data_IF_941812105223
#
_entry.id   IF_941812105223
#
_cell.length_a   1.000
_cell.length_b   1.000
_cell.length_c   1.000
_cell.angle_alpha   90.00
_cell.angle_beta   90.00
_cell.angle_gamma   90.00
#
_symmetry.space_group_name_H-M   'P 1'
#
loop_
_entity.id
_entity.type
_entity.pdbx_description
1 polymer ?
#
# COMPACT_ATOMS: atom_id res chain seq x y z
N UNK A 1 -12.01 7.11 7.93
CA UNK A 1 -12.27 6.24 7.37
C UNK A 1 -12.33 5.13 8.60
N UNK A 2 -13.52 4.56 9.24
CA UNK A 2 -13.98 3.36 9.76
C UNK A 2 -13.49 2.41 9.93
N UNK A 3 -13.67 1.82 11.16
CA UNK A 3 -12.56 0.22 11.16
C UNK A 3 -13.32 -0.79 10.36
N UNK A 4 -14.39 -1.13 9.78
CA UNK A 4 -14.83 -1.47 9.69
C UNK A 4 -14.52 -1.78 7.91
N UNK A 5 -14.07 -0.70 7.15
CA UNK A 5 -13.60 -0.12 5.85
C UNK A 5 -12.13 -0.84 6.01
N UNK A 6 -11.42 -1.02 6.97
CA UNK A 6 -9.97 -1.41 7.40
C UNK A 6 -10.42 -2.97 7.10
N UNK A 7 -11.11 -3.46 7.94
CA UNK A 7 -11.74 -4.95 8.02
C UNK A 7 -11.85 -5.61 6.80
N UNK A 8 -12.61 -4.92 5.67
CA UNK A 8 -12.99 -5.12 4.46
C UNK A 8 -11.35 -5.33 3.45
N UNK A 9 -10.14 -4.53 3.79
CA UNK A 9 -9.22 -4.81 2.98
C UNK A 9 -8.25 -6.01 3.62
N UNK A 10 -8.38 -5.59 5.56
CA UNK A 10 -7.78 -6.84 5.97
C UNK A 10 -8.15 -8.43 5.15
N UNK A 11 -9.39 -8.46 5.09
CA UNK A 11 -10.27 -9.36 4.56
C UNK A 11 -9.69 -9.68 3.02
N UNK A 12 -9.98 -9.09 2.66
CA UNK A 12 -9.67 -8.58 0.49
C UNK A 12 -8.04 -9.48 0.53
N UNK A 13 -7.46 -8.87 1.38
CA UNK A 13 -5.92 -9.37 1.55
C UNK A 13 -5.61 -10.68 1.75
N UNK A 14 -6.57 -11.43 3.12
CA UNK A 14 -7.03 -12.95 3.47
C UNK A 14 -7.32 -13.60 1.69
N UNK A 15 -8.73 -13.27 1.37
CA UNK A 15 -9.05 -13.97 0.34
C UNK A 15 -8.48 -13.59 -0.96
N UNK A 16 -7.80 -13.10 -1.13
CA UNK A 16 -7.42 -12.80 -2.56
C UNK A 16 -5.85 -12.81 -3.01
N UNK A 17 -5.36 -13.32 -2.07
CA UNK A 17 -4.10 -13.63 -2.03
C UNK A 17 -3.86 -15.03 -2.68
N UNK A 18 -2.68 -15.36 -2.92
CA UNK A 18 -2.80 -16.79 -2.55
C UNK A 18 -0.66 -17.09 -2.65
N UNK A 19 -0.31 -18.42 -3.20
CA UNK A 19 1.30 -18.89 -2.27
C UNK A 19 2.26 -17.94 -3.91
N UNK A 20 3.11 -17.38 -3.80
CA UNK A 20 3.87 -17.03 -5.08
C UNK A 20 4.64 -17.81 -5.67
N UNK A 21 4.72 -19.08 -5.04
CA UNK A 21 5.34 -20.53 -5.43
C UNK A 21 3.98 -21.70 -5.27
N UNK A 22 3.83 -21.72 -6.14
CA UNK A 22 2.50 -23.07 -6.66
C UNK A 22 3.16 -23.95 -5.45
N UNK A 23 2.26 -24.85 -5.13
CA UNK A 23 2.35 -26.46 -4.22
C UNK A 23 3.36 -25.82 -2.75
N UNK A 24 3.57 -24.73 -2.64
CA UNK A 24 4.75 -24.49 -1.32
C UNK A 24 4.36 -25.34 0.30
N UNK A 25 4.57 -26.31 0.70
CA UNK A 25 4.52 -26.96 1.55
C UNK A 25 5.04 -26.15 2.91
N UNK A 26 5.49 -25.46 3.42
CA UNK A 26 6.06 -24.70 4.04
C UNK A 26 4.76 -23.73 4.80
N UNK A 27 5.13 -23.70 6.17
CA UNK A 27 4.01 -23.25 7.09
C UNK A 27 3.76 -21.45 6.83
N UNK A 28 2.88 -20.93 6.66
CA UNK A 28 2.25 -19.71 5.89
C UNK A 28 2.97 -18.63 6.70
N UNK A 29 3.59 -18.77 7.39
CA UNK A 29 4.61 -17.37 8.20
C UNK A 29 6.02 -17.84 6.85
N UNK A 30 6.77 -18.60 7.14
CA UNK A 30 7.71 -18.73 5.79
C UNK A 30 7.62 -18.61 4.66
N UNK A 31 6.60 -18.15 3.81
CA UNK A 31 5.66 -18.47 2.85
C UNK A 31 4.99 -16.86 2.22
N UNK A 32 6.03 -16.73 1.00
CA UNK A 32 5.25 -14.79 0.25
C UNK A 32 4.21 -14.98 -0.08
N UNK A 33 3.80 -14.47 0.15
CA UNK A 33 1.71 -14.54 -0.78
C UNK A 33 2.22 -13.20 -1.34
N UNK A 34 1.56 -13.27 -2.65
CA UNK A 34 0.78 -12.47 -3.77
C UNK A 34 -0.85 -12.11 -3.62
N UNK A 35 -1.34 -10.84 -3.51
CA UNK A 35 -2.52 -10.59 -3.47
C UNK A 35 -2.99 -10.15 -5.05
N UNK A 36 -3.96 -10.79 -5.58
CA UNK A 36 -4.66 -10.42 -7.25
C UNK A 36 -4.98 -8.97 -6.73
N UNK A 37 -4.08 -7.99 -7.64
CA UNK A 37 -4.08 -6.73 -7.70
C UNK A 37 -5.71 -6.23 -8.46
N UNK A 38 -5.62 -7.22 -9.17
CA UNK A 38 -7.12 -6.76 -10.46
C UNK A 38 -8.38 -6.91 -9.87
N UNK A 39 -9.00 -8.06 -8.93
CA UNK A 39 -9.52 -8.14 -7.55
C UNK A 39 -9.10 -6.76 -6.61
N UNK A 40 -8.25 -6.57 -6.39
CA UNK A 40 -8.14 -5.06 -5.17
C UNK A 40 -8.39 -4.12 -5.48
N UNK A 41 -7.56 -4.10 -6.92
CA UNK A 41 -8.26 -2.91 -7.28
C UNK A 41 -9.87 -2.82 -7.70
N UNK A 42 -10.44 -3.75 -8.26
CA UNK A 42 -12.16 -3.50 -8.39
C UNK A 42 -12.40 -2.64 -6.95
N UNK A 43 -12.14 -3.47 -5.54
CA UNK A 43 -12.45 -2.99 -4.35
C UNK A 43 -12.11 -1.60 -3.94
N UNK A 44 -11.19 -1.15 -4.26
CA UNK A 44 -10.95 0.79 -4.46
C UNK A 44 -11.36 1.43 -5.60
N UNK A 45 -12.18 0.85 -6.43
CA UNK A 45 -12.38 1.40 -7.48
C UNK A 45 -14.12 1.34 -7.23
N UNK A 46 -14.86 0.37 -6.98
CA UNK A 46 -16.30 0.68 -6.00
C UNK A 46 -16.01 1.44 -4.90
N UNK A 47 -15.37 1.25 -4.18
CA UNK A 47 -15.25 2.62 -2.95
C UNK A 47 -15.01 4.03 -3.33
N UNK A 48 -14.60 4.16 -4.15
CA UNK A 48 -14.14 5.55 -5.24
C UNK A 48 -15.70 6.01 -5.78
N UNK A 49 -16.08 4.96 -6.06
CA UNK A 49 -17.74 5.06 -6.93
C UNK A 49 -18.73 5.29 -6.31
N UNK A 50 -18.57 4.62 -4.93
CA UNK A 50 -19.36 4.65 -3.72
C UNK A 50 -19.58 5.75 -2.90
N UNK A 51 -18.82 6.26 -2.71
CA UNK A 51 -17.94 7.56 -1.87
C UNK A 51 -18.39 8.98 -2.80
N UNK A 52 -18.27 8.56 -4.40
CA UNK A 52 -18.25 9.80 -5.59
C UNK A 52 -17.23 10.71 -5.26
N UNK A 53 -15.99 10.00 -5.13
CA UNK A 53 -14.92 10.62 -4.98
C UNK A 53 -14.27 10.76 -6.07
N UNK A 54 -14.41 10.25 -7.57
CA UNK A 54 -14.14 10.13 -8.94
C UNK A 54 -13.34 11.13 -9.65
N UNK A 55 -13.91 12.08 -9.12
CA UNK A 55 -13.44 13.39 -9.98
C UNK A 55 -12.23 14.24 -9.38
N UNK A 56 -11.54 13.27 -8.24
CA UNK A 56 -10.25 13.64 -7.20
C UNK A 56 -9.29 13.00 -7.28
N UNK A 57 -8.26 12.86 -6.99
CA UNK A 57 -7.09 12.31 -6.61
C UNK A 57 -6.98 11.70 -5.51
N UNK A 58 -7.33 10.37 -5.51
CA UNK A 58 -7.49 9.28 -3.92
C UNK A 58 -6.26 8.89 -3.77
N UNK A 59 -5.74 9.26 -2.63
CA UNK A 59 -4.41 8.52 -1.86
C UNK A 59 -4.73 7.06 -0.67
N UNK A 60 -4.77 6.15 -0.76
CA UNK A 60 -5.56 5.09 0.23
C UNK A 60 -4.28 5.06 0.72
N UNK A 61 -3.85 5.19 1.76
CA UNK A 61 -2.95 4.63 2.71
C UNK A 61 -3.31 3.37 3.80
N UNK A 62 -3.27 2.19 3.68
CA UNK A 62 -3.22 1.24 4.47
C UNK A 62 -2.35 0.98 5.32
N UNK A 63 -2.74 0.46 6.57
CA UNK A 63 -2.40 -0.36 8.15
C UNK A 63 -2.83 -1.48 8.19
N UNK A 64 -3.08 -2.66 7.50
CA UNK A 64 -3.86 -3.72 7.82
C UNK A 64 -3.05 -4.05 9.21
N UNK A 65 -3.84 -4.70 10.34
CA UNK A 65 -3.37 -5.34 11.54
C UNK A 65 -1.84 -6.46 10.90
N UNK A 66 -1.14 -6.64 11.46
CA UNK A 66 -0.53 -7.86 11.11
C UNK A 66 -0.99 -9.54 11.82
N UNK A 67 -1.91 -9.32 12.66
CA UNK A 67 -2.85 -10.91 12.90
C UNK A 67 -3.04 -11.71 11.66
N UNK A 68 -3.00 -11.45 10.51
CA UNK A 68 -3.23 -12.69 9.47
C UNK A 68 -1.44 -13.21 9.53
N UNK A 69 -2.07 -15.06 9.53
CA UNK A 69 -0.42 -15.63 9.59
C UNK A 69 0.31 -15.43 8.06
N UNK A 70 0.28 -13.97 7.27
CA UNK A 70 1.00 -13.91 6.76
C UNK A 70 1.97 -13.00 6.73
N UNK A 71 3.25 -13.12 7.46
CA UNK A 71 4.27 -12.17 7.70
C UNK A 71 4.83 -11.15 5.89
N UNK A 72 4.30 -11.91 4.93
CA UNK A 72 5.59 -11.82 3.97
C UNK A 72 4.34 -11.64 2.81
N UNK A 73 4.11 -10.42 2.24
CA UNK A 73 3.10 -10.84 1.06
C UNK A 73 3.33 -8.94 0.11
N UNK A 74 2.89 -9.16 -1.06
CA UNK A 74 2.84 -7.72 -1.91
C UNK A 74 1.81 -8.24 -2.74
N UNK A 75 1.51 -7.00 -3.73
CA UNK A 75 0.32 -7.21 -4.87
C UNK A 75 0.66 -7.58 -6.15
N UNK A 76 0.37 -8.04 -7.39
CA UNK A 76 0.92 -8.62 -8.19
C UNK A 76 -0.26 -8.37 -8.99
N UNK A 77 0.12 -8.13 -10.73
CA UNK A 77 -0.58 -8.25 -12.07
C UNK A 77 -0.06 -9.45 -12.61
N UNK A 78 -1.17 -10.52 -12.96
CA UNK A 78 -0.72 -11.74 -13.59
C UNK A 78 -0.17 -12.42 -13.16
N UNK A 79 0.66 -13.15 -13.15
CA UNK A 79 1.35 -14.44 -13.02
C UNK A 79 2.05 -14.57 -12.56
N UNK A 80 2.74 -15.41 -11.04
CA UNK A 80 3.90 -15.79 -10.60
C UNK A 80 4.98 -16.60 -11.75
N UNK A 81 6.51 -16.52 -11.38
CA UNK A 81 6.79 -17.39 -12.24
C UNK A 81 6.63 -18.37 -12.13
N UNK A 82 6.35 -19.02 -10.84
CA UNK A 82 6.33 -20.75 -10.54
C UNK A 82 4.81 -21.14 -11.52
N UNK A 83 3.94 -19.97 -11.42
CA UNK A 83 2.46 -20.48 -12.39
C UNK A 83 2.87 -20.23 -13.83
N UNK A 84 3.34 -19.41 -14.60
CA UNK A 84 4.08 -19.47 -15.87
C UNK A 84 4.48 -20.49 -16.11
N UNK A 85 5.58 -21.26 -15.20
CA UNK A 85 6.22 -22.40 -15.57
C UNK A 85 5.63 -23.74 -15.48
N UNK A 86 4.23 -24.01 -14.33
CA UNK A 86 3.31 -24.75 -14.42
C UNK A 86 2.64 -24.26 -15.59
N UNK A 87 1.90 -23.66 -15.91
CA UNK A 87 1.25 -23.32 -17.13
C UNK A 87 1.84 -23.59 -18.46
N UNK A 88 3.16 -23.56 -18.67
CA UNK A 88 4.02 -24.38 -19.60
C UNK A 88 4.21 -25.51 -19.97
N UNK A 89 4.13 -25.97 -18.75
CA UNK A 89 4.36 -27.72 -18.95
C UNK A 89 3.11 -28.26 -19.22
N UNK A 90 2.19 -27.72 -18.27
CA UNK A 90 0.89 -28.31 -18.38
C UNK A 90 -0.13 -28.40 -19.30
N UNK A 91 -0.10 -29.15 -20.22
CA UNK A 91 -1.24 -28.84 -21.49
C UNK A 91 -2.35 -29.54 -21.36
N UNK A 92 -2.79 -30.22 -20.58
CA UNK A 92 -4.03 -30.57 -20.45
C UNK A 92 -5.00 -28.93 -19.53
N UNK A 93 -4.25 -28.68 -18.78
CA UNK A 93 -4.25 -27.20 -18.64
C UNK A 93 -4.41 -25.88 -19.60
N UNK A 94 -3.45 -26.27 -20.16
CA UNK A 94 -3.75 -25.27 -21.67
C UNK A 94 -4.76 -25.33 -22.69
N UNK A 95 -5.10 -26.67 -23.01
CA UNK A 95 -6.24 -26.68 -23.57
C UNK A 95 -7.16 -26.87 -23.10
N UNK A 96 -7.34 -27.10 -21.71
CA UNK A 96 -8.95 -26.47 -20.95
C UNK A 96 -8.95 -24.91 -21.05
N UNK A 97 -7.77 -24.15 -20.87
CA UNK A 97 -8.01 -22.65 -20.93
C UNK A 97 -8.75 -22.42 -22.43
N UNK A 98 -8.09 -22.71 -23.31
CA UNK A 98 -8.08 -22.74 -24.80
C UNK A 98 -9.80 -23.06 -24.88
N UNK A 99 -10.79 -24.10 -24.65
CA UNK A 99 -11.95 -24.36 -24.35
C UNK A 99 -13.17 -23.56 -23.73
N UNK A 100 -11.98 -22.59 -22.57
CA UNK A 100 -12.53 -22.13 -21.67
C UNK A 100 -13.50 -20.92 -22.80
N UNK A 101 -15.23 -20.66 -21.93
CA UNK A 101 -15.75 -19.40 -22.24
C UNK A 101 -15.72 -18.47 -21.74
N UNK A 102 -16.04 -17.36 -22.08
CA UNK A 102 -16.16 -16.17 -21.07
C UNK A 102 -15.99 -16.31 -19.88
N UNK A 103 -15.37 -15.69 -18.55
CA UNK A 103 -15.71 -16.02 -17.34
C UNK A 103 -17.08 -15.79 -16.67
N UNK A 104 -17.55 -16.59 -16.00
CA UNK A 104 -18.51 -16.14 -15.47
C UNK A 104 -18.37 -14.81 -14.33
N UNK A 105 -19.16 -13.88 -14.73
CA UNK A 105 -18.88 -12.00 -14.20
C UNK A 105 -18.36 -12.07 -12.52
N UNK A 106 -17.35 -11.19 -12.57
CA UNK A 106 -16.44 -11.21 -11.09
C UNK A 106 -17.19 -11.68 -9.98
N UNK A 107 -16.65 -12.67 -8.65
CA UNK A 107 -17.31 -12.85 -8.01
C UNK A 107 -17.73 -11.67 -6.73
N UNK A 108 -16.77 -10.68 -7.23
CA UNK A 108 -16.69 -9.48 -6.19
C UNK A 108 -17.83 -8.39 -7.11
N UNK A 109 -18.39 -9.22 -7.61
CA UNK A 109 -19.29 -7.76 -8.50
C UNK A 109 -20.82 -7.99 -7.64
N UNK A 110 -21.32 -6.98 -7.03
CA UNK A 110 -22.31 -6.60 -6.22
C UNK A 110 -23.18 -5.70 -7.05
N UNK A 111 -24.64 -5.85 -7.32
CA UNK A 111 -25.64 -5.35 -7.49
C UNK A 111 -25.77 -4.21 -6.78
N UNK A 112 -26.55 -2.98 -7.15
CA UNK A 112 -27.39 -2.44 -6.35
C UNK A 112 -27.01 -1.95 -5.34
N UNK A 113 -25.50 -1.14 -5.67
CA UNK A 113 -25.14 -0.42 -4.08
C UNK A 113 -25.76 1.02 -4.67
N UNK A 114 -26.31 1.89 -3.59
CA UNK A 114 -27.38 3.30 -3.91
C UNK A 114 -25.75 3.81 -3.54
N UNK A 115 -24.80 5.09 -4.07
CA UNK A 115 -24.10 5.47 -4.23
C UNK A 115 -24.42 6.58 -2.49
N UNK A 116 -23.32 6.78 -1.79
CA UNK A 116 -23.45 7.52 -0.70
C UNK A 116 -22.22 8.64 -0.94
N UNK A 117 -22.58 10.12 -1.51
CA UNK A 117 -21.94 11.25 -1.99
C UNK A 117 -21.23 11.56 -0.36
N UNK A 118 -19.92 12.23 -0.67
CA UNK A 118 -19.65 13.03 0.56
C UNK A 118 -19.67 14.43 0.41
N UNK A 119 -19.78 15.19 -0.50
CA UNK A 119 -20.18 16.26 -1.21
C UNK A 119 -21.55 16.34 -1.11
N UNK A 120 -22.94 16.25 -1.15
CA UNK A 120 -23.93 16.42 -1.85
C UNK A 120 -24.51 17.80 -0.59
N UNK A 121 -24.06 18.22 0.75
CA UNK A 121 -24.64 18.77 1.28
C UNK A 121 -24.02 20.01 2.16
N UNK A 122 -22.91 20.70 0.52
CA UNK A 122 -21.73 21.89 1.03
C UNK A 122 -21.96 23.21 0.57
N UNK A 123 -21.89 24.01 1.51
CA UNK A 123 -22.02 25.36 1.11
C UNK A 123 -20.56 25.95 0.23
N UNK A 124 -20.25 25.99 -0.76
CA UNK A 124 -19.28 26.40 -1.65
C UNK A 124 -17.36 27.03 -0.77
N UNK A 125 -18.08 27.60 0.59
CA UNK A 125 -17.25 28.25 1.49
C UNK A 125 -16.13 27.75 2.39
N UNK A 126 -16.53 26.71 2.71
CA UNK A 126 -16.15 26.07 3.80
C UNK A 126 -14.68 24.98 3.19
N UNK A 127 -13.56 25.09 3.62
CA UNK A 127 -12.63 24.55 3.15
C UNK A 127 -11.62 22.86 4.52
N UNK A 128 -13.11 22.80 5.29
CA UNK A 128 -12.65 22.08 6.06
C UNK A 128 -12.86 20.63 5.63
N UNK A 129 -11.51 19.71 5.74
CA UNK A 129 -11.30 17.81 5.98
C UNK A 129 -12.23 17.47 6.00
N UNK A 130 -13.28 16.65 4.89
CA UNK A 130 -14.21 16.15 5.43
C UNK A 130 -13.95 14.77 6.24
N UNK A 131 -14.19 14.57 7.47
CA UNK A 131 -13.67 13.34 8.57
C UNK A 131 -15.44 12.67 7.79
N UNK A 132 -14.68 11.40 7.26
CA UNK A 132 -15.82 10.44 7.16
C UNK A 132 -16.46 9.34 8.16
N UNK A 133 -17.36 9.87 8.30
CA UNK A 133 -18.24 8.69 9.68
C UNK A 133 -18.44 7.88 9.11
N UNK A 134 -18.45 6.35 10.08
CA UNK A 134 -18.56 5.42 9.85
C UNK A 134 -20.10 5.08 9.05
N UNK A 135 -21.36 5.90 9.07
CA UNK A 135 -22.17 5.56 8.54
C UNK A 135 -22.47 5.88 7.19
N UNK A 136 -21.54 6.54 6.37
CA UNK A 136 -21.81 6.77 5.29
C UNK A 136 -20.59 5.59 4.56
N UNK A 137 -20.09 4.66 5.35
CA UNK A 137 -19.43 3.34 4.66
C UNK A 137 -20.16 2.01 5.02
N UNK A 138 -20.70 1.95 5.87
CA UNK A 138 -21.41 0.67 6.69
C UNK A 138 -21.76 -0.55 5.42
N UNK A 139 -22.57 0.19 4.73
CA UNK A 139 -23.76 -0.71 3.55
C UNK A 139 -22.71 -0.98 2.67
N UNK A 140 -21.61 -0.34 1.83
CA UNK A 140 -20.29 -0.62 1.17
C UNK A 140 -19.47 -2.03 1.94
N UNK A 141 -19.36 -1.79 3.27
CA UNK A 141 -18.35 -2.63 4.23
C UNK A 141 -18.92 -3.66 4.21
N UNK A 142 -20.31 -3.80 4.80
CA UNK A 142 -20.98 -4.79 4.92
C UNK A 142 -21.39 -5.92 3.50
N UNK A 143 -21.68 -5.47 2.58
CA UNK A 143 -21.62 -6.42 1.52
C UNK A 143 -20.17 -6.88 0.68
N UNK A 144 -19.43 -5.88 1.06
CA UNK A 144 -17.72 -6.45 0.32
C UNK A 144 -17.42 -7.07 1.92
N UNK A 145 -17.33 -7.04 2.60
CA UNK A 145 -17.32 -8.22 3.65
C UNK A 145 -17.91 -10.07 3.44
N UNK A 146 -19.67 -9.72 3.03
CA UNK A 146 -20.31 -10.66 2.71
C UNK A 146 -19.64 -11.24 1.20
N UNK A 147 -19.55 -10.12 0.46
CA UNK A 147 -19.16 -11.30 -1.04
C UNK A 147 -17.60 -11.83 -0.70
N UNK A 148 -16.77 -11.31 -0.01
CA UNK A 148 -15.34 -11.68 0.47
C UNK A 148 -15.49 -12.95 1.00
N UNK A 149 -16.33 -12.98 2.04
CA UNK A 149 -16.29 -14.27 3.05
C UNK A 149 -17.20 -15.36 2.04
N UNK A 150 -17.69 -15.14 1.04
CA UNK A 150 -18.05 -16.52 -0.09
C UNK A 150 -17.27 -16.73 -0.74
N UNK A 151 -16.31 -15.92 -1.36
CA UNK A 151 -14.79 -16.25 -1.89
C UNK A 151 -13.97 -17.03 -1.32
N UNK A 152 -13.45 -16.50 -0.21
CA UNK A 152 -12.61 -17.32 0.94
C UNK A 152 -13.35 -18.85 0.94
N UNK A 153 -14.92 -19.41 0.93
CA UNK A 153 -15.36 -20.08 1.21
C UNK A 153 -15.13 -21.63 0.21
N UNK A 154 -14.94 -20.76 -1.46
CA UNK A 154 -14.63 -21.47 -2.51
C UNK A 154 -14.21 -22.91 -2.18
N UNK A 155 -13.19 -23.15 -1.38
CA UNK A 155 -12.38 -24.19 -1.14
C UNK A 155 -11.68 -25.08 -2.26
N UNK A 156 -11.02 -24.11 -3.51
CA UNK A 156 -10.46 -24.28 -4.41
C UNK A 156 -9.15 -24.33 -4.45
N UNK A 157 -8.76 -25.69 -4.90
CA UNK A 157 -7.11 -26.29 -5.01
C UNK A 157 -6.44 -24.78 -5.69
N UNK A 158 -4.72 -25.04 -5.37
CA UNK A 158 -4.15 -24.24 -6.20
C UNK A 158 -4.50 -24.06 -7.35
N UNK A 159 -4.14 -25.36 -8.13
CA UNK A 159 -5.00 -25.09 -9.73
C UNK A 159 -6.43 -24.45 -9.76
N UNK A 160 -7.09 -24.67 -9.23
CA UNK A 160 -8.35 -24.56 -9.58
C UNK A 160 -8.15 -22.70 -9.61
N UNK A 161 -7.64 -22.14 -8.24
CA UNK A 161 -7.52 -20.34 -7.75
C UNK A 161 -6.59 -20.24 -9.71
N UNK A 162 -5.44 -20.79 -9.72
CA UNK A 162 -5.06 -20.31 -11.22
C UNK A 162 -5.47 -20.56 -12.82
N UNK A 163 -6.54 -21.30 -12.49
CA UNK A 163 -7.22 -21.42 -14.03
C UNK A 163 -8.15 -20.45 -13.52
N UNK A 164 -8.87 -19.92 -12.89
CA UNK A 164 -9.77 -19.05 -12.84
C UNK A 164 -9.17 -17.33 -12.91
N UNK A 165 -8.11 -17.69 -12.68
CA UNK A 165 -7.01 -16.33 -12.91
C UNK A 165 -6.61 -16.31 -14.53
N UNK A 166 -6.09 -17.44 -15.17
CA UNK A 166 -6.13 -17.69 -16.34
C UNK A 166 -7.24 -17.00 -17.25
N UNK A 167 -8.24 -17.97 -17.01
CA UNK A 167 -9.26 -17.89 -18.04
C UNK A 167 -9.86 -16.10 -17.79
N UNK A 168 -9.84 -15.77 -16.68
CA UNK A 168 -10.23 -14.33 -16.60
C UNK A 168 -9.19 -12.98 -17.27
N UNK A 169 -7.95 -13.73 -17.31
CA UNK A 169 -7.28 -12.26 -17.55
C UNK A 169 -7.09 -12.57 -19.20
N UNK A 170 -7.91 -13.88 -19.56
CA UNK A 170 -7.76 -14.36 -20.98
C UNK A 170 -9.21 -13.21 -21.97
N UNK A 171 -10.12 -13.35 -21.00
CA UNK A 171 -11.09 -12.83 -20.97
C UNK A 171 -11.88 -11.57 -20.97
N UNK A 172 -11.73 -11.06 -20.01
CA UNK A 172 -12.38 -9.60 -18.63
C UNK A 172 -11.83 -8.56 -19.71
N UNK A 173 -10.07 -8.40 -19.60
CA UNK A 173 -9.89 -7.38 -19.97
C UNK A 173 -8.85 -7.15 -20.91
N UNK A 174 -9.10 -6.38 -22.44
CA UNK A 174 -8.68 -6.38 -23.32
C UNK A 174 -7.18 -5.65 -23.29
N UNK A 175 -6.01 -5.69 -22.70
CA UNK A 175 -4.75 -5.39 -22.23
C UNK A 175 -4.23 -6.00 -22.57
N UNK A 176 -2.71 -5.69 -22.55
CA UNK A 176 -1.25 -6.28 -22.57
C UNK A 176 -0.84 -7.69 -22.43
N UNK A 177 -1.51 -8.17 -20.89
CA UNK A 177 -1.17 -9.44 -20.49
C UNK A 177 -2.40 -10.74 -21.06
N UNK A 178 -3.37 -9.55 -21.77
CA UNK A 178 -4.39 -10.56 -22.22
C UNK A 178 -4.04 -11.20 -23.60
N UNK A 179 -2.93 -10.20 -24.33
CA UNK A 179 -2.36 -10.26 -26.01
C UNK A 179 -1.17 -11.21 -25.80
N UNK A 180 -0.58 -11.08 -24.74
CA UNK A 180 0.69 -11.76 -24.21
C UNK A 180 -0.09 -13.45 -24.21
N UNK A 181 -0.68 -13.74 -22.97
CA UNK A 181 -1.36 -14.80 -22.66
C UNK A 181 -1.76 -15.16 -23.89
N UNK A 182 -2.86 -14.72 -24.54
CA UNK A 182 -3.18 -15.55 -25.79
C UNK A 182 -2.42 -15.90 -26.76
N UNK A 183 -1.47 -15.44 -27.03
CA UNK A 183 -0.32 -15.67 -27.96
C UNK A 183 0.62 -16.57 -27.69
N UNK A 184 1.01 -16.65 -26.33
CA UNK A 184 1.91 -17.91 -25.80
C UNK A 184 0.71 -18.98 -25.50
N UNK A 185 -0.26 -18.85 -25.34
CA UNK A 185 -1.58 -20.36 -25.13
C UNK A 185 -1.39 -21.07 -26.83
N UNK A 186 -1.11 -20.15 -28.03
CA UNK A 186 -1.51 -20.21 -29.26
C UNK A 186 -0.40 -20.66 -29.74
N UNK A 187 0.80 -20.60 -29.79
CA UNK A 187 2.10 -20.93 -30.07
C UNK A 187 2.75 -21.66 -29.33
N UNK A 188 2.29 -21.56 -27.96
CA UNK A 188 2.85 -22.44 -27.06
C UNK A 188 4.42 -22.17 -26.31
N UNK A 189 5.01 -20.74 -26.94
CA UNK A 189 5.93 -20.19 -26.67
C UNK A 189 5.64 -18.91 -25.60
N UNK A 190 5.90 -18.94 -24.34
CA UNK A 190 5.66 -18.44 -23.39
C UNK A 190 7.06 -17.57 -22.77
N UNK A 191 8.08 -17.22 -23.97
CA UNK A 191 8.99 -16.22 -23.72
C UNK A 191 8.76 -14.78 -23.71
N UNK A 192 8.15 -14.40 -23.84
CA UNK A 192 7.68 -13.31 -23.74
C UNK A 192 6.37 -12.89 -22.39
N UNK A 193 6.32 -13.88 -21.75
CA UNK A 193 5.49 -14.01 -20.50
C UNK A 193 6.05 -13.82 -19.27
N UNK A 194 6.14 -12.86 -18.74
CA UNK A 194 7.01 -12.39 -17.27
C UNK A 194 6.05 -12.22 -16.18
N UNK A 195 6.66 -12.76 -15.28
CA UNK A 195 6.12 -12.49 -13.81
C UNK A 195 6.34 -10.95 -13.85
N UNK A 196 5.36 -10.23 -13.16
CA UNK A 196 5.67 -8.67 -12.75
C UNK A 196 5.93 -8.57 -11.22
N UNK A 197 6.93 -7.74 -10.86
CA UNK A 197 7.34 -7.53 -9.54
C UNK A 197 6.36 -7.54 -8.76
N UNK A 198 6.50 -8.04 -6.79
CA UNK A 198 5.88 -7.98 -5.92
C UNK A 198 5.74 -6.56 -5.74
N UNK A 199 4.38 -5.28 -5.27
CA UNK A 199 4.71 -4.18 -5.21
C UNK A 199 3.55 -3.75 -4.16
N UNK A 200 4.23 -2.95 -2.93
CA UNK A 200 3.84 -2.53 -1.87
C UNK A 200 2.56 -1.01 -2.11
N UNK A 201 2.20 -0.75 -3.72
CA UNK A 201 2.04 0.20 -4.05
C UNK A 201 1.31 0.30 -5.01
N UNK A 202 0.44 0.95 -5.85
CA UNK A 202 -0.08 0.77 -6.71
C UNK A 202 -1.06 1.72 -7.10
N UNK A 203 -0.92 2.24 -8.66
CA UNK A 203 -2.01 3.21 -9.30
C UNK A 203 -2.93 2.45 -9.88
N UNK A 204 -4.45 2.69 -9.55
CA UNK A 204 -5.44 2.83 -10.41
C UNK A 204 -5.52 2.99 -11.79
N UNK A 205 -6.71 2.41 -12.49
CA UNK A 205 -6.85 3.17 -13.51
C UNK A 205 -7.76 4.29 -13.93
N UNK A 206 -8.34 4.84 -12.46
CA UNK A 206 -8.91 6.11 -12.14
C UNK A 206 -7.78 7.19 -11.20
N UNK A 207 -8.33 8.12 -10.77
CA UNK A 207 -7.49 8.92 -10.03
C UNK A 207 -7.46 8.55 -8.41
N UNK A 208 -7.00 7.54 -8.30
CA UNK A 208 -6.56 6.97 -7.67
C UNK A 208 -5.41 6.44 -6.99
N UNK A 209 -4.60 5.92 -5.97
CA UNK A 209 -3.59 5.07 -5.68
C UNK A 209 -3.96 4.80 -4.31
N UNK A 210 -3.01 3.53 -3.89
CA UNK A 210 -2.72 3.16 -2.37
C UNK A 210 -1.03 2.73 -2.46
N UNK A 211 -1.06 2.91 -0.79
CA UNK A 211 0.27 2.45 0.08
C UNK A 211 -0.28 1.11 0.93
N UNK A 212 0.13 0.72 0.84
CA UNK A 212 0.16 -0.47 2.13
C UNK A 212 1.36 -0.24 2.83
N UNK A 213 1.28 -0.09 4.43
CA UNK A 213 2.56 0.12 4.98
C UNK A 213 2.95 -1.32 5.55
N UNK A 214 1.72 -2.32 5.18
CA UNK A 214 2.11 -3.95 5.91
C UNK A 214 2.49 -4.61 5.27
N UNK A 215 2.67 -3.91 3.47
CA UNK A 215 3.10 -4.75 2.51
C UNK A 215 4.58 -5.14 2.25
N UNK A 216 5.69 -6.04 1.50
CA UNK A 216 6.53 -6.12 1.76
C UNK A 216 7.52 -6.58 2.92
N UNK A 217 8.51 -6.39 3.12
CA UNK A 217 9.37 -4.69 2.70
C UNK A 217 9.67 -5.25 0.54
N UNK A 218 9.51 -4.13 -0.03
CA UNK A 218 10.00 -4.46 -1.74
C UNK A 218 11.00 -3.42 -1.59
N UNK A 219 12.18 -3.68 -2.61
CA UNK A 219 13.10 -2.62 -2.65
C UNK A 219 12.72 -1.75 -4.09
N UNK A 220 11.51 -2.17 -4.61
CA UNK A 220 11.25 -0.87 -5.50
C UNK A 220 9.44 -1.55 -6.22
N UNK A 221 8.72 -0.03 -6.73
CA UNK A 221 7.35 -0.08 -7.29
C UNK A 221 7.05 1.06 -8.15
N UNK A 222 5.87 0.68 -8.53
CA UNK A 222 5.37 2.35 -8.92
C UNK A 222 5.08 3.16 -7.80
N UNK A 223 6.01 4.48 -8.50
CA UNK A 223 5.52 6.03 -7.84
C UNK A 223 4.00 6.18 -7.68
N UNK A 224 3.62 6.49 -6.50
CA UNK A 224 2.27 6.91 -6.60
C UNK A 224 2.16 8.36 -6.50
N UNK A 225 3.32 9.11 -6.90
CA UNK A 225 2.81 11.01 -7.71
C UNK A 225 4.72 11.31 -8.01
N UNK A 226 4.54 12.29 -9.07
CA UNK A 226 5.53 12.48 -9.29
C UNK A 226 6.41 11.56 -10.50
N UNK A 227 7.41 12.05 -10.59
CA UNK A 227 7.93 11.15 -12.21
C UNK A 227 8.99 10.29 -11.26
N UNK A 228 8.86 8.85 -11.44
CA UNK A 228 10.11 8.26 -11.63
C UNK A 228 9.56 6.56 -10.58
N UNK A 229 10.34 5.86 -9.90
CA UNK A 229 9.93 4.85 -9.70
C UNK A 229 10.30 4.82 -7.71
N UNK A 230 9.28 4.11 -7.52
CA UNK A 230 9.39 3.89 -5.81
C UNK A 230 10.54 3.21 -5.67
N UNK A 231 11.48 3.67 -4.52
CA UNK A 231 12.91 2.58 -3.51
C UNK A 231 12.61 2.51 -2.70
N UNK A 232 13.49 1.78 -1.91
CA UNK A 232 13.50 1.81 -0.40
C UNK A 232 13.38 2.83 0.21
N UNK A 233 13.93 3.96 -0.15
CA UNK A 233 14.14 5.06 0.28
C UNK A 233 13.02 6.01 0.37
N UNK A 234 11.81 6.09 -0.34
CA UNK A 234 10.80 6.54 -0.38
C UNK A 234 9.65 6.53 -0.18
N UNK A 235 9.77 5.43 1.09
CA UNK A 235 8.80 4.97 2.11
C UNK A 235 9.34 4.47 3.16
N UNK A 236 8.86 5.45 4.26
CA UNK A 236 9.66 4.30 6.05
C UNK A 236 9.04 2.74 5.76
N UNK A 237 10.08 1.81 6.01
CA UNK A 237 9.34 0.92 6.63
C UNK A 237 8.96 0.20 7.76
N UNK A 238 7.81 0.56 7.80
CA UNK A 238 7.27 0.54 9.53
C UNK A 238 7.70 -0.81 10.16
N UNK A 239 8.24 -1.64 9.33
CA UNK A 239 8.43 -2.76 10.91
C UNK A 239 10.18 -1.94 11.09
N UNK A 240 10.99 -1.61 10.05
CA UNK A 240 11.93 -0.94 10.45
C UNK A 240 11.87 0.41 11.80
N UNK A 241 11.15 0.95 11.15
CA UNK A 241 10.35 2.52 11.57
C UNK A 241 10.13 1.92 12.91
N UNK A 242 9.10 1.49 13.02
CA UNK A 242 7.93 1.68 14.66
C UNK A 242 7.97 0.16 14.86
N UNK A 243 8.46 -1.01 14.50
CA UNK A 243 8.35 -2.44 14.89
C UNK A 243 8.80 -2.98 16.23
N UNK A 244 8.35 -3.35 16.98
CA UNK A 244 8.69 -4.23 18.21
C UNK A 244 10.40 -4.43 18.48
N UNK A 245 11.26 -3.32 18.95
CA UNK A 245 12.55 -3.73 18.80
C UNK A 245 13.30 -3.78 20.20
N UNK A 246 14.18 -5.00 20.21
CA UNK A 246 14.88 -5.38 21.61
C UNK A 246 15.31 -4.74 22.52
N UNK A 247 15.29 -4.37 23.72
CA UNK A 247 15.99 -2.69 24.39
C UNK A 247 17.65 -2.71 23.84
N UNK A 248 17.62 -1.69 23.14
CA UNK A 248 19.19 -1.49 22.55
C UNK A 248 20.09 -1.02 23.89
N UNK A 249 21.74 -1.51 23.95
CA UNK A 249 22.66 -0.53 25.12
C UNK A 249 22.20 0.73 24.31
N UNK A 250 22.70 2.00 25.64
CA UNK A 250 23.16 3.39 25.50
C UNK A 250 24.26 3.21 23.58
N UNK A 251 25.48 2.56 23.35
CA UNK A 251 26.53 2.38 22.48
C UNK A 251 25.02 2.19 21.15
N UNK A 252 24.78 0.87 21.31
CA UNK A 252 23.73 1.17 19.79
C UNK A 252 22.77 1.61 19.92
N UNK A 253 22.13 2.61 20.56
CA UNK A 253 21.33 3.15 20.35
C UNK A 253 21.98 4.68 19.97
N UNK A 254 23.17 4.84 20.31
CA UNK A 254 23.61 6.19 19.52
C UNK A 254 24.08 6.04 17.78
N UNK A 255 24.65 4.47 17.82
CA UNK A 255 25.04 4.06 16.35
C UNK A 255 23.96 3.85 15.60
N UNK A 256 22.64 3.48 15.84
CA UNK A 256 21.37 3.26 15.31
C UNK A 256 20.61 4.57 15.38
N UNK A 257 20.74 5.74 16.00
CA UNK A 257 20.48 7.23 15.53
C UNK A 257 21.07 7.84 14.77
N UNK A 258 22.70 7.62 14.38
CA UNK A 258 23.83 8.04 13.61
C UNK A 258 23.12 7.54 11.95
N UNK A 259 23.00 6.07 11.86
CA UNK A 259 22.40 5.60 10.54
C UNK A 259 21.06 6.25 10.61
N UNK A 260 19.93 6.03 11.28
CA UNK A 260 18.97 6.87 10.90
C UNK A 260 19.07 8.50 10.08
N UNK A 261 19.68 9.07 10.66
CA UNK A 261 20.26 10.45 10.34
C UNK A 261 20.68 10.36 8.70
N UNK A 262 21.74 9.41 8.89
CA UNK A 262 22.58 9.13 7.81
C UNK A 262 21.47 8.73 6.43
N UNK A 263 21.18 7.91 6.99
CA UNK A 263 20.41 7.45 5.60
C UNK A 263 18.88 8.88 5.13
N UNK A 264 18.22 9.35 6.22
CA UNK A 264 17.42 10.27 6.03
C UNK A 264 17.97 11.43 5.37
N UNK A 265 19.45 11.88 5.11
CA UNK A 265 19.87 13.31 5.19
C UNK A 265 20.59 13.19 4.22
N UNK A 266 21.17 11.16 3.50
CA UNK A 266 21.64 10.68 2.66
C UNK A 266 20.48 11.28 1.16
N UNK A 267 19.46 11.49 1.00
CA UNK A 267 18.97 11.76 -0.30
C UNK A 267 18.52 13.07 -0.33
N UNK A 268 18.75 14.27 0.80
CA UNK A 268 18.70 15.37 0.61
C UNK A 268 19.72 16.10 -0.70
N UNK A 269 18.87 16.57 -1.73
CA UNK A 269 19.97 17.24 -2.49
C UNK A 269 20.45 18.83 -1.79
N UNK A 270 21.27 19.51 -2.19
CA UNK A 270 21.48 21.07 -1.77
C UNK A 270 20.63 22.46 -2.25
N UNK A 271 19.39 21.89 -2.25
CA UNK A 271 17.83 22.63 -2.67
C UNK A 271 16.78 22.60 -1.59
N UNK A 272 16.90 21.89 -0.71
CA UNK A 272 15.83 21.67 0.44
C UNK A 272 16.04 22.96 1.02
N UNK A 273 14.73 23.57 1.79
CA UNK A 273 14.50 24.69 2.67
C UNK A 273 14.92 24.43 3.95
N UNK A 274 15.86 25.35 4.68
CA UNK A 274 16.17 25.09 6.02
C UNK A 274 14.92 24.43 6.82
N UNK A 275 13.75 24.30 6.49
CA UNK A 275 12.35 24.30 7.15
C UNK A 275 12.45 22.94 7.06
N UNK A 276 12.43 22.36 5.75
CA UNK A 276 12.11 20.96 5.57
C UNK A 276 13.67 20.19 6.36
N UNK A 277 14.82 20.67 6.39
CA UNK A 277 15.96 20.23 7.14
C UNK A 277 15.12 19.92 8.76
N UNK A 278 15.01 20.70 8.91
CA UNK A 278 14.36 21.31 10.84
C UNK A 278 13.77 20.27 10.90
N UNK A 279 12.66 20.15 10.30
CA UNK A 279 10.85 19.17 10.64
C UNK A 279 11.54 17.73 9.59
N UNK A 280 12.41 17.58 9.14
CA UNK A 280 13.05 15.67 8.28
C UNK A 280 13.62 15.61 10.36
N UNK A 281 14.27 16.36 11.05
CA UNK A 281 15.71 16.12 12.29
C UNK A 281 14.57 15.62 12.83
N UNK A 282 13.54 16.66 13.33
CA UNK A 282 12.59 16.70 14.46
C UNK A 282 11.85 15.35 14.49
N UNK A 283 11.58 14.76 12.96
CA UNK A 283 10.72 13.57 12.64
C UNK A 283 11.65 12.44 13.40
N UNK A 284 12.96 12.62 12.96
CA UNK A 284 13.86 11.18 12.99
C UNK A 284 14.24 10.93 14.67
N UNK A 285 13.92 12.37 15.42
CA UNK A 285 14.40 12.55 16.92
C UNK A 285 13.37 12.10 17.37
N UNK A 286 11.66 12.45 17.23
CA UNK A 286 10.53 11.78 17.77
C UNK A 286 10.09 10.51 17.55
N UNK A 287 10.76 10.18 16.33
CA UNK A 287 10.38 8.62 16.24
C UNK A 287 11.41 7.69 17.07
N UNK A 288 12.22 8.14 16.83
CA UNK A 288 13.99 7.41 17.36
C UNK A 288 13.25 7.30 19.12
N UNK A 289 12.80 7.93 19.92
CA UNK A 289 12.31 8.67 21.34
C UNK A 289 11.02 7.97 21.39
N UNK A 290 9.90 7.66 20.39
CA UNK A 290 8.90 7.16 20.81
C UNK A 290 8.92 5.45 20.65
N UNK A 291 10.35 4.67 20.09
CA UNK A 291 10.31 3.69 19.74
C UNK A 291 11.31 3.27 20.98
N UNK A 292 12.69 3.81 21.34
CA UNK A 292 13.65 3.44 22.12
C UNK A 292 13.30 3.97 23.82
N UNK A 293 12.77 5.18 24.00
CA UNK A 293 12.67 5.39 25.70
C UNK A 293 11.16 5.65 25.82
N UNK A 294 10.10 5.81 25.00
CA UNK A 294 9.20 5.42 26.11
C UNK A 294 8.43 3.91 26.24
N UNK A 295 8.28 4.27 27.51
CA UNK A 295 7.71 2.71 28.38
C UNK A 295 9.17 1.77 28.74
N UNK A 296 10.06 1.71 28.43
CA UNK A 296 11.38 1.60 28.67
C UNK A 296 11.52 1.48 30.36
N UNK A 297 11.64 0.52 31.08
CA UNK A 297 12.12 0.13 32.45
C UNK A 297 13.74 0.75 32.48
N UNK A 298 14.77 0.42 32.14
CA UNK A 298 16.02 1.62 32.59
C UNK A 298 16.11 3.08 31.31
N UNK A 299 16.14 3.97 31.80
CA UNK A 299 15.93 5.19 30.68
C UNK A 299 17.94 4.97 30.12
N UNK A 300 17.69 5.39 29.16
CA UNK A 300 19.11 5.84 28.31
C UNK A 300 19.48 7.53 28.68
N UNK A 301 20.71 7.83 28.73
CA UNK A 301 20.79 9.22 28.86
C UNK A 301 20.54 9.92 27.46
N UNK A 302 20.86 9.24 26.25
CA UNK A 302 20.54 9.82 24.99
C UNK A 302 19.20 9.94 24.83
N UNK A 303 17.84 9.68 25.79
CA UNK A 303 16.72 10.00 25.76
C UNK A 303 16.76 11.49 26.33
N UNK A 304 17.23 11.98 27.07
CA UNK A 304 17.31 13.07 28.11
C UNK A 304 17.91 14.20 26.83
N UNK A 305 19.04 13.95 26.33
CA UNK A 305 19.53 14.65 25.35
C UNK A 305 19.30 14.74 24.02
N UNK A 306 17.80 13.91 23.69
CA UNK A 306 17.05 13.94 22.61
C UNK A 306 15.45 14.67 22.78
N UNK A 307 15.35 15.07 23.95
CA UNK A 307 14.15 15.96 24.13
C UNK A 307 15.11 17.59 24.75
N UNK A 308 16.26 17.76 24.89
CA UNK A 308 16.39 18.83 24.83
C UNK A 308 17.29 19.54 23.33
N UNK A 309 17.61 18.09 22.92
CA UNK A 309 17.53 18.80 20.63
C UNK A 309 16.59 18.98 20.19
N UNK A 310 15.48 18.05 20.69
CA UNK A 310 14.18 18.76 20.17
C UNK A 310 13.55 19.61 20.55
N UNK A 311 13.70 20.26 21.96
CA UNK A 311 12.91 21.36 22.37
C UNK A 311 14.24 22.19 21.75
N UNK A 312 15.26 22.48 21.29
CA UNK A 312 15.79 23.27 20.31
C UNK A 312 15.43 23.52 19.10
N UNK A 313 15.65 22.12 18.95
CA UNK A 313 15.27 22.68 17.24
C UNK A 313 13.93 22.96 17.15
N UNK A 314 12.72 22.31 17.98
CA UNK A 314 11.18 23.05 17.62
C UNK A 314 11.17 24.83 18.00
N UNK A 315 12.21 25.53 19.22
CA UNK A 315 12.30 26.85 19.05
C UNK A 315 12.93 27.71 17.57
N UNK A 316 13.92 26.93 17.11
CA UNK A 316 14.91 27.28 15.72
C UNK A 316 13.16 27.73 14.46
N UNK A 317 12.72 25.97 14.77
CA UNK A 317 11.69 25.99 13.64
C UNK A 317 10.47 26.84 14.18
N UNK A 318 10.14 27.54 15.01
CA UNK A 318 9.51 28.42 15.18
C UNK A 318 9.89 29.94 14.70
N UNK A 319 11.31 30.29 15.25
CA UNK A 319 12.14 31.16 14.73
C UNK A 319 12.25 31.22 13.53
N UNK A 320 11.96 30.14 12.54
CA UNK A 320 12.55 30.31 11.33
C UNK A 320 10.93 30.63 10.36
N UNK A 321 10.19 30.35 10.92
CA UNK A 321 8.47 30.12 10.61
C UNK A 321 8.05 31.73 10.54
N UNK A 322 8.49 32.13 12.24
CA UNK A 322 8.11 33.66 12.27
C UNK A 322 8.73 34.78 11.41
N UNK A 323 10.30 34.69 11.52
CA UNK A 323 11.25 34.96 10.61
C UNK A 323 10.57 35.44 9.04
N UNK A 324 10.39 34.12 8.23
CA UNK A 324 9.51 33.72 6.97
C UNK A 324 8.19 34.54 6.93
N UNK A 325 7.34 34.28 7.83
CA UNK A 325 6.11 35.21 8.42
C UNK A 325 6.39 36.84 8.27
N UNK A 326 7.04 37.11 8.77
CA UNK A 326 7.79 38.72 8.79
C UNK A 326 7.87 39.09 7.57
N UNK A 327 8.89 38.58 7.15
CA UNK A 327 9.30 38.29 5.76
C UNK A 327 8.34 38.89 4.43
N UNK A 328 7.24 37.78 4.71
CA UNK A 328 6.13 37.66 3.57
C UNK A 328 5.12 38.66 3.88
N UNK A 329 4.92 39.40 5.44
CA UNK A 329 4.16 40.32 6.01
C UNK A 329 4.98 41.84 5.63
N UNK A 330 6.62 42.09 5.48
CA UNK A 330 7.25 42.82 5.07
C UNK A 330 7.16 42.91 3.13
N UNK A 331 6.99 42.08 2.87
CA UNK A 331 6.70 41.75 1.49
C UNK A 331 5.49 42.16 0.82
N UNK A 332 4.44 42.36 1.47
CA UNK A 332 2.91 42.50 1.49
C UNK A 332 2.86 44.31 1.64
N UNK A 333 3.85 44.43 2.51
CA UNK A 333 3.47 45.84 2.91
C UNK A 333 4.37 46.95 1.53
N UNK A 334 5.50 46.62 1.56
CA UNK A 334 6.24 47.09 0.37
C UNK A 334 5.83 47.19 -1.09
N UNK A 335 4.39 46.44 -1.06
CA UNK A 335 3.58 46.80 -2.37
C UNK A 335 2.26 47.18 -2.07
N UNK A 336 2.78 48.34 -1.67
CA UNK A 336 1.43 49.53 -1.38
C UNK A 336 1.86 50.83 -1.20
#
# INVERSE_FOLDING_TARGET
>A
MGEEVTSVFEQAITALSRKEVLFDSRAGEDVVWQVDIDKMAYIFSTLVDYLKIDDTYNIFVLNPKYRNKRLHYGYRRGLSESEINFLKENKTLQALVLQSEHAKGNALEIDNIIPRPLHLNRPASNFVWTTTEEVNTVEWSKKYSDALTHAENEGKDDVGVLYDKIVKMLHDKKDDLNYLLGEALKSGDFTGLHSECLTDTWIGGNRWAFIDLSAGPFSWGPAVGGEGVRTELSLPNVNKTIGAVAELTEVEAEEKLQDAIRERFSSFDGEHQAIDILLAEIDIYELFAFKHCKGRRTKLSLCEELDERMHDLKSELEDTTSGTLMKAIERRLLMH
#
